data_IF_235313432339
#
_entry.id   IF_235313432339
#
_cell.length_a   1.000
_cell.length_b   1.000
_cell.length_c   1.000
_cell.angle_alpha   90.00
_cell.angle_beta   90.00
_cell.angle_gamma   90.00
#
_symmetry.space_group_name_H-M   'P 1'
#
loop_
_entity.id
_entity.type
_entity.pdbx_description
1 polymer ?
#
# COMPACT_ATOMS: atom_id res chain seq x y z
N UNK A 1 17.92 -17.00 -21.39
CA UNK A 1 17.05 -16.07 -21.06
C UNK A 1 16.68 -15.09 -22.26
N UNK A 2 15.58 -14.80 -23.05
CA UNK A 2 15.13 -13.41 -23.83
C UNK A 2 15.15 -13.01 -22.59
N UNK A 3 15.78 -11.26 -23.07
CA UNK A 3 15.65 -10.19 -22.04
C UNK A 3 14.19 -9.60 -22.34
N UNK A 4 13.18 -9.24 -21.33
CA UNK A 4 11.68 -9.15 -21.30
C UNK A 4 11.51 -7.52 -20.87
N UNK A 5 10.54 -7.37 -21.61
CA UNK A 5 10.08 -5.85 -21.14
C UNK A 5 9.21 -5.41 -21.16
N UNK A 6 8.76 -4.68 -20.00
CA UNK A 6 6.93 -4.48 -20.12
C UNK A 6 6.57 -3.70 -21.08
N UNK A 7 4.99 -4.20 -21.06
CA UNK A 7 4.22 -3.60 -22.13
C UNK A 7 3.66 -2.12 -21.73
N UNK A 8 3.01 -1.12 -22.56
CA UNK A 8 2.69 0.06 -22.12
C UNK A 8 1.67 -0.21 -20.89
N UNK A 9 1.05 -0.78 -21.08
CA UNK A 9 -0.15 -1.09 -19.98
C UNK A 9 0.08 -1.84 -18.96
N UNK A 10 1.56 -2.72 -18.65
CA UNK A 10 2.56 -3.47 -17.76
C UNK A 10 3.17 -2.38 -16.82
N UNK A 11 3.40 -1.14 -17.54
CA UNK A 11 4.66 -0.49 -17.33
C UNK A 11 3.63 0.74 -16.19
N UNK A 12 2.49 1.22 -17.16
CA UNK A 12 1.31 2.11 -15.71
C UNK A 12 0.80 2.00 -14.60
N UNK A 13 0.41 0.04 -15.13
CA UNK A 13 0.37 -0.41 -13.63
C UNK A 13 1.50 -0.75 -12.54
N UNK A 14 2.14 -0.63 -13.10
CA UNK A 14 3.67 -0.69 -12.38
C UNK A 14 3.72 0.22 -11.42
N UNK A 15 3.72 1.54 -12.16
CA UNK A 15 4.40 2.92 -11.86
C UNK A 15 2.95 3.11 -10.63
N UNK A 16 1.86 3.03 -10.49
CA UNK A 16 0.64 2.97 -9.47
C UNK A 16 0.78 2.10 -8.42
N UNK A 17 1.78 0.73 -8.68
CA UNK A 17 1.79 0.07 -7.90
C UNK A 17 2.91 0.28 -6.68
N UNK A 18 4.13 1.03 -7.71
CA UNK A 18 5.44 1.49 -6.76
C UNK A 18 4.92 2.59 -6.20
N UNK A 19 4.03 3.85 -6.67
CA UNK A 19 3.92 4.70 -5.65
C UNK A 19 2.99 4.47 -4.58
N UNK A 20 1.94 3.63 -5.07
CA UNK A 20 1.27 2.80 -3.76
C UNK A 20 2.19 2.46 -2.42
N UNK A 21 3.38 1.35 -2.77
CA UNK A 21 4.72 1.04 -1.71
C UNK A 21 4.84 2.26 -1.42
N UNK A 22 5.81 3.41 -2.06
CA UNK A 22 5.83 4.93 -1.19
C UNK A 22 5.14 5.32 -0.55
N UNK A 23 3.50 5.42 -0.48
CA UNK A 23 2.80 5.78 0.36
C UNK A 23 2.18 5.22 1.60
N UNK A 24 2.71 3.82 1.13
CA UNK A 24 2.20 2.82 2.36
C UNK A 24 3.40 2.58 2.96
N UNK A 25 4.64 2.65 2.81
CA UNK A 25 6.07 3.52 3.53
C UNK A 25 6.03 4.34 4.57
N UNK A 26 5.51 5.81 3.48
CA UNK A 26 5.13 7.01 4.62
C UNK A 26 3.80 6.35 5.81
N UNK A 27 3.05 5.72 5.43
CA UNK A 27 2.04 5.52 6.46
C UNK A 27 2.31 4.88 7.75
N UNK A 28 3.55 3.73 6.96
CA UNK A 28 3.99 2.55 8.12
C UNK A 28 4.97 3.85 8.76
N UNK A 29 5.84 4.48 8.72
CA UNK A 29 6.19 5.20 9.63
C UNK A 29 5.39 6.01 10.67
N UNK A 30 4.17 6.19 10.42
CA UNK A 30 3.25 7.07 11.36
C UNK A 30 2.95 6.03 12.10
N UNK A 31 2.72 4.96 11.89
CA UNK A 31 1.88 3.77 12.56
C UNK A 31 3.08 3.51 13.92
N UNK A 32 4.11 3.55 13.21
CA UNK A 32 5.56 3.35 13.92
C UNK A 32 5.82 4.36 15.42
N UNK A 33 5.73 6.10 14.32
CA UNK A 33 5.65 7.14 15.36
C UNK A 33 4.86 7.32 16.86
N UNK A 34 3.48 6.10 16.42
CA UNK A 34 2.60 6.17 17.14
C UNK A 34 2.35 4.98 17.92
N UNK A 35 3.20 4.46 17.27
CA UNK A 35 3.88 2.99 18.88
C UNK A 35 4.88 3.43 19.66
N UNK A 36 5.42 4.30 19.28
CA UNK A 36 6.42 5.29 20.34
C UNK A 36 5.59 5.84 21.52
N UNK A 37 4.71 6.57 20.92
CA UNK A 37 3.92 7.40 22.13
C UNK A 37 3.17 6.53 22.76
N UNK A 38 2.49 5.41 22.48
CA UNK A 38 1.93 4.25 23.04
C UNK A 38 2.47 4.30 24.02
N UNK A 39 3.92 3.48 24.22
CA UNK A 39 4.97 3.00 24.55
C UNK A 39 5.46 4.03 25.66
N UNK A 40 5.26 4.95 25.17
CA UNK A 40 5.53 6.26 25.99
C UNK A 40 4.33 6.68 27.19
N UNK A 41 3.21 5.85 27.27
CA UNK A 41 1.61 6.15 27.89
C UNK A 41 1.25 7.63 27.19
N UNK A 42 1.67 7.71 26.44
CA UNK A 42 0.42 8.59 25.67
C UNK A 42 -0.55 8.58 24.60
N UNK A 43 -1.42 9.60 24.08
CA UNK A 43 -2.09 9.41 23.05
C UNK A 43 -1.75 9.40 21.82
N UNK A 44 -2.06 8.42 21.40
CA UNK A 44 -1.51 8.97 19.69
C UNK A 44 -2.23 9.94 18.39
N UNK A 45 -3.22 10.56 19.45
CA UNK A 45 -3.71 12.33 19.25
C UNK A 45 -4.09 11.75 17.78
N UNK A 46 -3.55 12.68 16.65
CA UNK A 46 -4.19 13.26 15.62
C UNK A 46 -3.50 11.83 14.21
N UNK A 47 -2.84 11.21 14.78
CA UNK A 47 -1.46 10.56 13.79
C UNK A 47 -2.87 9.73 12.75
N UNK A 48 -3.92 8.77 13.85
CA UNK A 48 -4.74 7.67 13.16
C UNK A 48 -5.94 9.05 11.80
N UNK A 49 -6.28 10.42 11.97
CA UNK A 49 -6.88 11.00 11.11
C UNK A 49 -5.73 11.27 9.98
N UNK A 50 -4.35 11.71 10.24
CA UNK A 50 -3.48 11.56 9.55
C UNK A 50 -3.18 10.87 8.35
N UNK A 51 -3.12 9.73 8.60
CA UNK A 51 -2.84 8.30 8.03
C UNK A 51 -3.60 8.02 7.35
N UNK A 52 -4.89 8.30 7.23
CA UNK A 52 -6.36 8.59 6.74
C UNK A 52 -6.40 9.40 5.62
N UNK A 53 -5.74 10.76 6.03
CA UNK A 53 -5.72 11.32 4.60
C UNK A 53 -4.89 11.06 3.69
N UNK A 54 -3.80 10.44 4.01
CA UNK A 54 -2.82 9.61 3.13
C UNK A 54 -3.56 8.54 2.19
N UNK A 55 -4.65 7.31 2.90
CA UNK A 55 -4.84 6.41 2.74
C UNK A 55 -6.13 6.63 1.37
N UNK A 56 -7.01 7.38 1.40
CA UNK A 56 -7.79 7.90 0.83
C UNK A 56 -7.14 8.18 -0.34
N UNK A 57 -6.80 9.35 -0.66
CA UNK A 57 -6.14 9.40 -2.28
C UNK A 57 -5.30 8.10 -2.99
N UNK A 58 -5.09 7.30 -1.74
CA UNK A 58 -4.12 5.70 -2.35
C UNK A 58 -5.26 4.46 -2.68
N UNK A 59 -6.32 5.08 -2.11
CA UNK A 59 -7.57 4.24 -2.55
C UNK A 59 -8.64 4.36 -3.66
N UNK A 60 -8.25 5.87 -4.18
CA UNK A 60 -8.82 6.53 -5.75
C UNK A 60 -8.07 5.57 -6.40
N UNK A 61 -6.60 6.05 -6.46
CA UNK A 61 -5.71 5.57 -7.30
C UNK A 61 -5.99 4.06 -7.38
N UNK A 62 -5.88 3.30 -6.87
CA UNK A 62 -5.86 2.10 -7.14
C UNK A 62 -7.32 1.32 -7.64
N UNK A 63 -8.23 1.93 -7.41
CA UNK A 63 -9.89 1.74 -7.46
C UNK A 63 -9.72 1.41 -9.24
N UNK A 64 -9.15 2.08 -10.32
CA UNK A 64 -9.23 1.88 -11.50
C UNK A 64 -8.48 0.73 -12.60
N UNK A 65 -7.80 0.29 -11.30
CA UNK A 65 -6.48 -0.94 -11.69
C UNK A 65 -6.37 -2.46 -10.86
N UNK A 66 -6.65 -1.86 -10.06
CA UNK A 66 -6.72 -2.81 -8.50
C UNK A 66 -7.61 -2.42 -7.76
N UNK A 67 -9.00 -3.07 -8.15
CA UNK A 67 -10.49 -2.84 -7.49
C UNK A 67 -10.52 -3.25 -5.81
N UNK A 68 -9.74 -4.95 -5.89
CA UNK A 68 -9.62 -5.56 -4.37
C UNK A 68 -8.96 -4.94 -3.33
N UNK A 69 -7.27 -4.27 -4.00
CA UNK A 69 -6.67 -3.66 -3.12
C UNK A 69 -7.23 -2.68 -2.95
N UNK A 70 -7.57 -1.64 -3.81
CA UNK A 70 -8.87 -0.72 -3.12
C UNK A 70 -9.51 -0.72 -2.15
N UNK A 71 -10.40 -2.04 -2.26
CA UNK A 71 -11.02 -2.10 -0.59
C UNK A 71 -10.49 -2.86 0.50
N UNK A 72 -9.41 -3.54 -0.02
CA UNK A 72 -8.32 -3.33 1.49
C UNK A 72 -7.65 -2.24 1.72
N UNK A 73 -7.93 -0.70 1.00
CA UNK A 73 -7.10 0.24 1.54
C UNK A 73 -8.64 0.76 2.22
N UNK A 74 -9.72 0.89 1.73
CA UNK A 74 -10.81 1.30 2.48
C UNK A 74 -11.31 0.02 3.95
N UNK A 75 -11.39 -0.91 4.07
CA UNK A 75 -10.94 -1.79 5.33
C UNK A 75 -9.83 -1.05 6.26
N UNK A 76 -8.76 -0.63 5.73
CA UNK A 76 -7.60 -0.27 6.62
C UNK A 76 -7.98 1.07 6.85
N UNK A 77 -8.36 1.99 6.11
CA UNK A 77 -9.35 3.19 7.01
C UNK A 77 -10.06 3.28 7.59
N UNK A 78 -11.55 2.31 7.59
CA UNK A 78 -12.10 2.00 8.54
C UNK A 78 -11.54 2.03 9.66
N UNK A 79 -10.43 0.58 9.64
CA UNK A 79 -10.07 0.08 11.07
C UNK A 79 -9.02 0.72 11.89
N UNK A 80 -8.75 1.73 11.19
CA UNK A 80 -7.30 2.94 11.77
C UNK A 80 -8.49 4.06 12.53
N UNK A 81 -9.71 4.76 12.11
CA UNK A 81 -10.53 5.52 12.52
C UNK A 81 -11.30 5.39 13.14
N UNK A 82 -11.81 3.97 13.48
CA UNK A 82 -13.17 3.47 14.42
C UNK A 82 -12.69 2.81 15.74
N UNK A 83 -13.91 3.62 16.68
CA UNK A 83 -13.45 4.28 17.97
C UNK A 83 -13.64 2.96 19.28
N UNK A 84 -13.00 1.86 18.85
CA UNK A 84 -13.68 0.64 19.62
C UNK A 84 -12.96 -0.04 20.41
N UNK A 85 -11.54 0.29 20.48
CA UNK A 85 -10.74 0.35 21.56
C UNK A 85 -9.51 0.96 21.89
N UNK A 86 -8.39 0.56 22.61
CA UNK A 86 -7.36 1.53 23.23
C UNK A 86 -6.37 1.54 21.83
N UNK A 87 -5.11 2.66 22.42
CA UNK A 87 -4.62 2.84 21.46
C UNK A 87 -3.56 1.78 21.23
N UNK A 88 -3.44 0.72 22.11
CA UNK A 88 -2.22 -0.53 22.18
C UNK A 88 -3.22 -0.97 20.77
N UNK A 89 -4.12 -1.17 20.97
CA UNK A 89 -4.85 -2.74 19.57
C UNK A 89 -5.12 -1.82 18.21
N UNK A 90 -5.71 -0.10 18.61
CA UNK A 90 -5.40 -0.03 17.28
C UNK A 90 -3.68 0.39 16.13
N UNK A 91 -2.86 0.34 17.13
CA UNK A 91 -2.02 0.67 16.83
C UNK A 91 -1.22 -1.11 16.16
N UNK A 92 -1.68 -1.84 16.68
CA UNK A 92 -1.61 -3.32 16.44
C UNK A 92 -2.81 -3.41 14.96
N UNK A 93 -3.50 -2.99 15.11
CA UNK A 93 -4.47 -3.55 13.83
C UNK A 93 -4.09 -2.68 12.58
N UNK A 94 -3.31 -1.24 12.79
CA UNK A 94 -2.62 -0.56 11.84
C UNK A 94 -1.53 -1.38 11.17
N UNK A 95 -0.55 -2.30 12.04
CA UNK A 95 0.78 -2.77 11.70
C UNK A 95 0.45 -3.79 10.75
N UNK A 96 -0.77 -4.42 11.35
CA UNK A 96 -1.45 -5.75 10.17
C UNK A 96 -2.00 -5.24 9.08
N UNK A 97 -2.83 -4.26 9.28
CA UNK A 97 -3.20 -3.57 7.65
C UNK A 97 -2.60 -2.91 7.02
N UNK A 98 -1.18 -2.56 7.65
CA UNK A 98 0.13 -2.14 6.65
C UNK A 98 0.98 -3.39 5.84
N UNK A 99 0.99 -4.17 6.77
CA UNK A 99 1.70 -5.63 6.61
C UNK A 99 0.58 -6.12 5.32
N UNK A 100 -0.56 -6.18 5.60
CA UNK A 100 -1.67 -6.93 4.47
C UNK A 100 -1.42 -6.08 2.85
N UNK A 101 -1.95 -4.93 3.46
CA UNK A 101 -1.67 -4.26 2.26
C UNK A 101 -0.37 -4.29 1.43
N UNK A 102 0.78 -4.08 1.67
CA UNK A 102 2.42 -4.43 1.35
C UNK A 102 2.65 -5.80 0.19
N UNK A 103 1.81 -6.50 1.25
CA UNK A 103 1.73 -8.18 0.68
C UNK A 103 0.86 -8.18 -0.56
N UNK A 104 -0.18 -7.74 -0.56
CA UNK A 104 -1.43 -7.51 -1.55
C UNK A 104 -0.49 -6.42 -2.68
N UNK A 105 -0.21 -5.74 -2.69
CA UNK A 105 0.44 -4.67 -3.76
C UNK A 105 1.88 -5.38 -4.42
N UNK A 106 2.41 -6.11 -3.14
CA UNK A 106 3.68 -7.03 -3.98
C UNK A 106 3.63 -8.23 -5.06
N UNK A 107 1.97 -8.99 -4.34
CA UNK A 107 1.56 -9.82 -5.87
C UNK A 107 1.05 -9.15 -6.29
N UNK A 108 0.21 -8.16 -6.59
CA UNK A 108 -0.03 -7.70 -8.07
C UNK A 108 0.89 -7.20 -8.70
N UNK A 109 2.53 -6.94 -7.89
CA UNK A 109 3.39 -6.19 -8.97
C UNK A 109 4.22 -7.49 -10.16
N UNK A 110 3.93 -8.82 -9.07
CA UNK A 110 4.98 -9.71 -8.96
C UNK A 110 3.92 -10.31 -10.71
N UNK A 111 2.07 -10.15 -10.69
CA UNK A 111 1.47 -10.41 -11.31
C UNK A 111 1.36 -9.83 -12.60
N UNK A 112 1.79 -8.50 -12.68
CA UNK A 112 1.73 -7.46 -14.05
C UNK A 112 2.82 -7.76 -14.42
N UNK A 113 3.95 -8.20 -13.81
CA UNK A 113 5.14 -8.53 -14.91
C UNK A 113 4.64 -9.73 -15.43
N UNK A 114 4.56 -10.97 -14.56
CA UNK A 114 4.12 -12.14 -15.25
C UNK A 114 2.81 -11.75 -16.71
N UNK A 115 1.91 -10.90 -16.37
CA UNK A 115 0.90 -11.04 -17.48
C UNK A 115 1.59 -9.92 -18.79
N UNK A 116 2.30 -9.26 -18.13
CA UNK A 116 2.18 -8.05 -19.07
C UNK A 116 4.02 -8.07 -19.54
N UNK A 117 5.06 -8.70 -19.73
CA UNK A 117 6.10 -9.51 -19.82
C UNK A 117 6.16 -9.74 -20.97
N UNK A 118 6.84 -8.82 -22.17
CA UNK A 118 6.76 -8.60 -23.64
C UNK A 118 8.42 -9.16 -23.96
N UNK A 119 8.88 -10.20 -25.22
CA UNK A 119 10.17 -10.45 -25.92
C UNK A 119 11.00 -9.04 -25.92
N UNK A 120 12.00 -8.80 -25.53
CA UNK A 120 13.32 -7.48 -26.59
C UNK A 120 13.45 -8.20 -27.44
N UNK A 121 12.90 -7.93 -28.81
CA UNK A 121 13.72 -8.37 -29.93
C UNK A 121 14.95 -7.63 -30.13
N UNK A 122 16.14 -7.95 -29.84
CA UNK A 122 17.72 -7.36 -29.93
C UNK A 122 17.62 -7.66 -31.35
N UNK A 123 17.54 -7.05 -32.14
CA UNK A 123 17.90 -6.66 -34.24
C UNK A 123 19.13 -6.45 -33.86
N UNK A 124 19.47 -7.72 -34.01
CA UNK A 124 21.81 -8.10 -34.39
C UNK A 124 21.98 -6.60 -35.32
N UNK A 125 22.51 -5.95 -35.28
CA UNK A 125 23.32 -5.17 -36.21
C UNK A 125 25.02 -6.04 -35.91
#
# INVERSE_FOLDING_TARGET
MAATKLDGAGAQKMKTLEEALITLQTMHGMVERAAVEVKAQKSIGVIPQQIKRLAVPLQGQLKGQFGMIADQVAAFILASTRGGGGDQTKIRTMREGVAMLRQAIELAANKVKEQHSVAIEVSGD
#
